data_IF_154131625505
#
_entry.id   IF_154131625505
#
_cell.length_a   1.000
_cell.length_b   1.000
_cell.length_c   1.000
_cell.angle_alpha   90.00
_cell.angle_beta   90.00
_cell.angle_gamma   90.00
#
_symmetry.space_group_name_H-M   'P 1'
#
loop_
_entity.id
_entity.type
_entity.pdbx_description
1 polymer ?
#
# COMPACT_ATOMS: atom_id res chain seq x y z
N UNK A 1 -9.16 -20.77 -2.00
CA UNK A 1 -7.61 -20.96 -2.72
C UNK A 1 -6.91 -19.77 -2.00
N UNK A 2 -5.40 -19.88 -2.20
CA UNK A 2 -4.56 -18.59 -1.78
C UNK A 2 -4.36 -17.90 -2.69
N UNK A 3 -4.82 -16.43 -2.72
CA UNK A 3 -4.27 -15.23 -3.50
C UNK A 3 -3.00 -15.45 -3.78
N UNK A 4 -2.12 -14.92 -4.86
CA UNK A 4 -0.97 -14.66 -5.08
C UNK A 4 -0.30 -13.57 -4.28
N UNK A 5 0.98 -13.23 -4.01
CA UNK A 5 1.54 -12.48 -2.66
C UNK A 5 2.67 -11.59 -3.58
N UNK A 6 2.15 -10.16 -3.55
CA UNK A 6 3.17 -9.67 -3.66
C UNK A 6 3.78 -8.64 -2.91
N UNK A 7 5.19 -8.23 -3.16
CA UNK A 7 5.87 -7.15 -2.24
C UNK A 7 5.97 -6.18 -2.81
N UNK A 8 5.83 -4.73 -1.57
CA UNK A 8 5.47 -3.52 -1.91
C UNK A 8 6.97 -3.43 -2.07
N UNK A 9 7.81 -2.69 -3.04
CA UNK A 9 9.13 -2.55 -2.79
C UNK A 9 9.38 -1.32 -2.55
N UNK A 10 8.76 -0.33 -1.41
CA UNK A 10 9.02 0.77 -0.51
C UNK A 10 9.76 0.03 0.61
N UNK A 11 9.21 -1.11 1.07
CA UNK A 11 9.88 -2.21 1.90
C UNK A 11 11.03 -2.42 2.34
N UNK A 12 11.68 -2.18 0.66
CA UNK A 12 13.31 -2.66 0.35
C UNK A 12 13.68 -1.25 -0.17
N UNK A 13 13.44 -0.63 -0.56
CA UNK A 13 14.17 0.61 -0.63
C UNK A 13 15.28 1.24 -1.05
N UNK A 14 16.16 0.88 0.05
CA UNK A 14 17.73 1.19 0.55
C UNK A 14 18.21 0.18 -0.07
N UNK A 15 18.13 -1.02 -0.72
CA UNK A 15 18.67 -2.41 -1.31
C UNK A 15 18.22 -1.68 -2.85
N UNK A 16 16.63 -1.37 -3.21
CA UNK A 16 16.64 -1.25 -4.56
C UNK A 16 17.68 0.05 -4.92
N UNK A 17 18.22 1.53 -4.28
CA UNK A 17 18.49 2.58 -4.34
C UNK A 17 20.17 1.85 -4.59
N UNK A 18 20.78 0.59 -3.79
CA UNK A 18 21.90 -0.01 -4.01
C UNK A 18 21.93 -0.67 -5.26
N UNK A 19 21.14 -1.32 -5.35
CA UNK A 19 21.40 -2.53 -6.43
C UNK A 19 19.78 -2.47 -6.85
N UNK A 20 19.01 -2.22 -7.74
CA UNK A 20 17.76 -2.85 -8.22
C UNK A 20 17.46 -3.96 -8.63
N UNK A 21 18.88 -4.00 -9.32
CA UNK A 21 18.35 -5.66 -10.21
C UNK A 21 18.65 -6.88 -9.07
N UNK A 22 19.78 -6.61 -8.23
CA UNK A 22 20.11 -7.61 -7.50
C UNK A 22 19.02 -7.63 -6.59
N UNK A 23 18.47 -6.93 -6.07
CA UNK A 23 17.12 -6.78 -5.08
C UNK A 23 15.90 -7.14 -5.99
N UNK A 24 15.46 -6.87 -6.90
CA UNK A 24 14.35 -7.66 -7.45
C UNK A 24 14.98 -9.42 -7.77
N UNK A 25 16.00 -9.55 -8.09
CA UNK A 25 15.97 -10.99 -8.25
C UNK A 25 15.63 -11.60 -6.95
N UNK A 26 16.49 -11.07 -5.75
CA UNK A 26 16.56 -11.49 -4.46
C UNK A 26 14.96 -11.53 -4.02
N UNK A 27 13.74 -10.76 -4.52
CA UNK A 27 12.38 -10.55 -3.92
C UNK A 27 11.55 -11.80 -4.33
N UNK A 28 12.34 -12.17 -5.82
CA UNK A 28 11.65 -13.32 -6.64
C UNK A 28 12.53 -14.56 -5.42
N UNK A 29 13.73 -15.16 -5.20
CA UNK A 29 13.69 -15.99 -4.39
C UNK A 29 13.47 -16.17 -3.04
N UNK A 30 13.00 -15.42 -2.64
CA UNK A 30 12.55 -15.05 -1.46
C UNK A 30 10.64 -15.97 -2.12
N UNK A 31 10.10 -15.77 -2.64
CA UNK A 31 9.16 -16.39 -3.50
C UNK A 31 7.87 -15.72 -3.29
N UNK A 32 8.16 -14.35 -3.21
CA UNK A 32 7.22 -13.57 -4.31
C UNK A 32 6.65 -13.86 -5.69
N UNK A 33 5.13 -13.57 -5.72
CA UNK A 33 4.84 -13.76 -7.24
C UNK A 33 4.69 -12.71 -8.16
N UNK A 34 4.36 -11.51 -7.37
CA UNK A 34 4.61 -10.29 -7.77
C UNK A 34 5.49 -8.87 -7.39
N UNK A 35 5.63 -7.93 -7.96
CA UNK A 35 5.87 -6.43 -7.03
C UNK A 35 4.77 -5.60 -7.01
N UNK A 36 4.59 -4.27 -6.24
CA UNK A 36 4.39 -2.84 -6.28
C UNK A 36 5.07 -2.14 -6.66
N UNK A 37 5.34 -1.27 -7.15
CA UNK A 37 6.26 -0.30 -7.43
C UNK A 37 6.36 0.81 -6.54
N UNK A 38 7.30 1.86 -5.75
CA UNK A 38 7.23 3.23 -5.23
C UNK A 38 8.08 3.92 -5.74
N UNK A 39 8.05 4.05 -6.95
CA UNK A 39 9.73 4.69 -8.06
C UNK A 39 10.04 3.61 -8.62
N UNK A 40 10.60 3.84 -9.74
CA UNK A 40 11.80 3.57 -10.80
C UNK A 40 13.18 3.19 -10.60
N UNK A 41 13.27 4.32 -9.52
CA UNK A 41 14.90 4.24 -9.18
C UNK A 41 16.03 4.58 -10.48
N UNK A 42 15.32 5.76 -11.29
CA UNK A 42 15.90 6.18 -12.56
C UNK A 42 15.94 4.90 -13.49
N UNK A 43 15.65 3.81 -13.57
CA UNK A 43 15.68 2.73 -14.38
C UNK A 43 14.23 3.31 -15.39
N UNK A 44 14.33 2.96 -16.56
CA UNK A 44 13.06 3.08 -17.99
C UNK A 44 12.26 2.07 -17.37
N UNK A 45 11.19 2.12 -17.96
CA UNK A 45 9.37 1.64 -18.17
C UNK A 45 10.19 -0.03 -18.60
N UNK A 46 10.70 0.00 -19.72
CA UNK A 46 11.09 -0.79 -20.83
C UNK A 46 12.39 -1.91 -20.15
N UNK A 47 13.07 -1.32 -19.35
CA UNK A 47 14.47 -2.12 -18.63
C UNK A 47 13.96 -2.52 -17.19
N UNK A 48 12.81 -2.31 -16.71
CA UNK A 48 12.04 -2.53 -15.29
C UNK A 48 11.55 -3.82 -15.86
N UNK A 49 10.53 -3.22 -17.02
CA UNK A 49 9.69 -4.61 -17.71
C UNK A 49 10.25 -6.12 -18.18
N UNK A 50 11.92 -5.54 -18.26
CA UNK A 50 12.89 -6.58 -19.55
C UNK A 50 12.99 -7.25 -18.15
N UNK A 51 13.48 -6.72 -17.19
CA UNK A 51 13.76 -7.59 -15.60
C UNK A 51 12.98 -8.59 -15.09
N UNK A 52 11.63 -7.48 -15.27
CA UNK A 52 10.74 -8.77 -14.23
C UNK A 52 9.91 -9.97 -15.38
N UNK A 53 9.84 -9.64 -16.62
CA UNK A 53 9.61 -10.71 -17.36
C UNK A 53 10.90 -12.00 -17.37
N UNK A 54 11.81 -11.38 -17.34
CA UNK A 54 13.43 -12.33 -16.99
C UNK A 54 13.11 -12.98 -15.65
N UNK A 55 12.70 -12.64 -14.52
CA UNK A 55 13.12 -13.00 -13.67
C UNK A 55 11.54 -13.83 -13.21
N UNK A 56 10.64 -13.39 -14.11
CA UNK A 56 8.74 -13.70 -13.80
C UNK A 56 8.47 -12.84 -12.75
N UNK A 57 8.69 -11.90 -12.00
CA UNK A 57 7.72 -11.17 -11.17
C UNK A 57 6.55 -10.80 -11.81
N UNK A 58 5.52 -10.56 -11.51
CA UNK A 58 4.65 -9.82 -11.97
C UNK A 58 3.81 -7.91 -11.72
N UNK A 59 4.40 -7.32 -12.42
CA UNK A 59 4.15 -5.92 -11.60
C UNK A 59 2.48 -5.53 -11.56
N UNK A 60 2.28 -5.70 -10.20
CA UNK A 60 0.79 -5.57 -10.09
C UNK A 60 0.21 -4.34 -9.86
N UNK A 61 1.28 -2.92 -8.98
CA UNK A 61 0.47 -1.77 -8.89
C UNK A 61 1.59 -0.89 -9.06
N UNK A 62 1.39 0.12 -8.69
CA UNK A 62 2.43 1.57 -8.45
C UNK A 62 1.75 2.27 -7.44
N UNK A 63 2.59 2.67 -6.39
CA UNK A 63 2.20 3.37 -5.48
C UNK A 63 2.86 4.79 -6.13
N UNK A 64 1.77 5.99 -6.41
CA UNK A 64 2.37 6.99 -7.11
C UNK A 64 2.07 8.24 -6.49
N UNK A 65 2.84 9.64 -5.37
CA UNK A 65 2.09 10.25 -4.81
C UNK A 65 0.82 11.18 -5.84
N UNK A 66 0.00 11.70 -5.10
CA UNK A 66 -0.83 12.53 -5.70
C UNK A 66 -0.49 13.81 -6.30
N UNK A 67 0.24 14.45 -5.29
CA UNK A 67 0.94 16.03 -6.54
C UNK A 67 1.61 15.62 -8.09
N UNK A 68 2.32 14.36 -8.20
CA UNK A 68 2.74 13.78 -9.04
C UNK A 68 1.95 13.32 -9.93
N UNK A 69 0.69 12.50 -9.78
CA UNK A 69 -0.53 12.20 -10.63
C UNK A 69 -1.18 13.78 -11.09
N UNK A 70 -1.16 14.59 -10.22
CA UNK A 70 -2.03 15.97 -10.46
C UNK A 70 -1.49 16.34 -11.95
N UNK A 71 -0.04 16.65 -11.87
CA UNK A 71 1.30 17.24 -12.60
C UNK A 71 1.48 16.65 -13.64
N UNK A 72 1.13 15.08 -13.44
CA UNK A 72 1.46 14.67 -14.75
C UNK A 72 1.08 13.17 -15.05
N UNK A 73 -0.45 13.18 -15.23
CA UNK A 73 -1.47 12.03 -14.91
C UNK A 73 -0.96 10.98 -16.41
N UNK A 74 -1.15 11.47 -17.35
CA UNK A 74 -1.51 11.01 -18.61
C UNK A 74 0.34 10.25 -18.97
N UNK A 75 1.70 11.07 -18.43
CA UNK A 75 2.73 10.12 -18.49
C UNK A 75 3.06 9.43 -17.92
N UNK A 76 2.79 9.41 -16.63
CA UNK A 76 2.72 8.07 -15.05
C UNK A 76 1.91 6.99 -15.81
N UNK A 77 0.86 7.42 -16.02
CA UNK A 77 -0.01 6.07 -16.17
C UNK A 77 0.37 5.47 -17.50
N UNK A 78 1.25 6.27 -18.61
CA UNK A 78 1.44 5.23 -19.73
C UNK A 78 2.60 4.67 -18.99
N UNK A 79 3.64 5.54 -18.93
CA UNK A 79 5.04 4.96 -18.01
C UNK A 79 4.19 3.15 -17.45
N UNK A 80 3.97 3.32 -16.20
CA UNK A 80 3.11 2.14 -15.17
C UNK A 80 2.46 0.90 -16.51
N UNK A 81 1.51 1.53 -16.99
CA UNK A 81 0.81 0.90 -18.29
C UNK A 81 2.18 -0.08 -19.61
N UNK A 82 3.26 0.80 -19.85
CA UNK A 82 3.99 -0.02 -20.73
C UNK A 82 5.21 -0.91 -19.97
N UNK A 83 5.18 -1.27 -17.91
CA UNK A 83 5.63 -1.63 -17.08
C UNK A 83 4.65 -3.47 -17.24
N UNK A 84 3.49 -2.70 -17.04
CA UNK A 84 2.47 -3.80 -17.24
C UNK A 84 1.55 -3.85 -15.76
N UNK A 85 1.54 -2.72 -15.37
CA UNK A 85 0.92 -2.36 -14.07
C UNK A 85 -0.21 -2.44 -14.36
N UNK A 86 -1.53 -3.23 -13.51
CA UNK A 86 -2.79 -3.15 -13.93
C UNK A 86 -3.09 -1.99 -13.13
N UNK A 87 -2.99 -1.53 -11.94
CA UNK A 87 -3.26 -0.48 -10.66
C UNK A 87 -2.19 0.50 -10.89
N UNK A 88 -2.48 1.60 -10.51
CA UNK A 88 -1.94 2.88 -10.12
C UNK A 88 -2.64 2.99 -8.59
N UNK A 89 -2.18 3.21 -7.38
CA UNK A 89 -2.56 3.76 -6.35
C UNK A 89 -1.94 5.13 -6.19
N UNK A 90 -3.46 6.08 -5.00
CA UNK A 90 -2.60 6.99 -4.51
C UNK A 90 -2.50 6.71 -2.92
N UNK A 91 -0.84 6.63 -2.58
CA UNK A 91 -0.65 5.98 -1.34
C UNK A 91 -0.67 6.91 -0.02
N UNK A 92 -0.81 8.32 0.04
CA UNK A 92 -0.64 9.28 0.94
C UNK A 92 -1.26 10.33 0.35
N UNK A 93 -1.89 11.06 1.50
CA UNK A 93 -2.02 12.67 1.07
C UNK A 93 -0.92 13.62 2.21
N UNK A 94 -0.64 14.60 1.52
CA UNK A 94 -0.18 15.52 2.61
C UNK A 94 -1.19 16.26 3.18
N UNK A 95 -0.26 17.36 4.26
CA UNK A 95 -1.96 17.49 5.67
C UNK A 95 -2.30 18.53 5.61
N UNK A 96 -2.46 19.35 4.29
CA UNK A 96 -2.69 20.15 3.65
C UNK A 96 -4.02 19.50 2.77
N UNK A 97 -4.20 18.05 2.38
CA UNK A 97 -4.82 17.24 1.40
C UNK A 97 -5.99 16.69 1.87
N UNK A 98 -5.18 16.09 3.84
CA UNK A 98 -6.00 15.50 4.36
C UNK A 98 -7.74 15.66 4.99
N UNK A 99 -8.61 14.46 5.03
CA UNK A 99 -9.95 15.32 5.98
C UNK A 99 -10.11 16.33 6.72
N UNK A 100 -10.52 16.92 6.89
CA UNK A 100 -10.96 18.00 7.36
C UNK A 100 -10.15 19.63 7.47
N UNK A 101 -9.32 19.46 6.15
CA UNK A 101 -8.91 20.59 5.73
C UNK A 101 -9.54 21.09 4.48
N UNK A 102 -9.39 22.34 4.12
CA UNK A 102 -10.13 22.97 2.79
C UNK A 102 -9.36 22.18 1.41
N UNK A 103 -8.56 21.29 1.49
CA UNK A 103 -7.80 20.84 0.65
C UNK A 103 -8.58 19.78 0.08
N UNK A 104 -9.13 18.93 1.04
CA UNK A 104 -9.82 17.72 0.89
C UNK A 104 -11.00 17.90 -0.24
N UNK A 105 -12.00 18.62 -0.36
CA UNK A 105 -12.99 18.35 -1.49
C UNK A 105 -11.86 18.93 -2.46
N UNK A 106 -10.79 19.55 -2.52
CA UNK A 106 -9.59 19.19 -4.53
C UNK A 106 -9.32 17.91 -4.11
N UNK A 107 -8.88 17.10 -3.53
CA UNK A 107 -8.67 15.73 -3.47
C UNK A 107 -9.67 14.46 -3.77
N UNK A 108 -10.36 14.97 -3.72
CA UNK A 108 -11.79 14.11 -4.20
C UNK A 108 -11.89 14.34 -6.19
N UNK A 109 -11.64 15.62 -6.26
CA UNK A 109 -12.13 16.09 -6.99
C UNK A 109 -10.77 16.06 -8.09
N UNK A 110 -9.65 15.95 -7.83
CA UNK A 110 -8.33 15.72 -8.47
C UNK A 110 -8.10 14.54 -8.45
N UNK A 111 -8.94 13.22 -7.94
CA UNK A 111 -8.82 12.02 -7.59
C UNK A 111 -9.58 11.40 -9.60
N UNK A 112 -10.70 12.30 -8.97
CA UNK A 112 -11.92 11.71 -10.10
C UNK A 112 -11.31 12.08 -11.47
N UNK A 113 -10.67 13.38 -12.12
CA UNK A 113 -9.77 13.14 -12.83
C UNK A 113 -8.82 12.53 -13.35
N UNK A 114 -8.17 11.93 -12.50
CA UNK A 114 -7.21 11.28 -12.48
C UNK A 114 -7.91 9.67 -12.80
N UNK A 115 -8.58 9.23 -12.22
CA UNK A 115 -9.35 8.14 -12.55
C UNK A 115 -9.91 7.49 -13.81
N UNK A 116 -10.24 8.73 -14.44
CA UNK A 116 -10.99 9.43 -15.81
C UNK A 116 -9.51 8.95 -16.55
N UNK A 117 -8.57 9.52 -16.47
CA UNK A 117 -7.22 8.98 -17.74
C UNK A 117 -6.87 7.79 -16.76
N UNK A 118 -6.71 7.34 -16.15
CA UNK A 118 -6.45 5.98 -15.44
C UNK A 118 -7.28 4.81 -16.67
N UNK A 119 -8.85 5.35 -16.17
CA UNK A 119 -9.78 4.44 -16.58
C UNK A 119 -9.16 4.06 -18.58
N UNK A 120 -9.74 5.39 -19.34
CA UNK A 120 -9.17 5.50 -20.43
C UNK A 120 -8.08 4.71 -20.94
N UNK A 121 -7.35 4.54 -20.48
CA UNK A 121 -6.06 4.06 -20.33
C UNK A 121 -5.51 2.73 -20.62
N UNK A 122 -7.12 2.06 -19.64
CA UNK A 122 -7.37 1.07 -19.47
C UNK A 122 -6.32 0.31 -18.13
N UNK A 123 -6.16 1.53 -17.16
CA UNK A 123 -5.29 0.89 -15.94
C UNK A 123 -6.24 1.48 -14.42
N UNK A 124 -6.50 0.77 -13.29
CA UNK A 124 -7.50 0.94 -12.78
C UNK A 124 -6.81 1.78 -11.31
N UNK A 125 -7.35 2.59 -10.84
CA UNK A 125 -6.84 3.53 -10.11
C UNK A 125 -7.52 2.89 -8.38
N UNK A 126 -6.25 3.37 -7.72
CA UNK A 126 -6.69 2.97 -6.13
C UNK A 126 -6.36 3.50 -4.93
N UNK A 127 -6.87 3.70 -4.11
CA UNK A 127 -6.45 4.43 -2.80
C UNK A 127 -6.29 3.63 -2.03
N UNK A 128 -4.90 3.49 -1.29
CA UNK A 128 -4.27 3.42 -0.25
C UNK A 128 -4.75 4.07 0.93
N UNK A 129 -5.00 3.88 1.74
CA UNK A 129 -5.72 4.12 3.26
C UNK A 129 -4.34 4.22 4.33
N UNK A 130 -4.50 5.42 5.11
CA UNK A 130 -3.73 5.94 6.43
C UNK A 130 -4.32 5.64 7.41
N UNK A 131 -4.45 6.19 8.65
CA UNK A 131 -5.53 5.98 10.03
C UNK A 131 -5.81 7.45 9.92
N UNK A 132 -5.87 8.51 9.41
CA UNK A 132 -6.53 10.19 9.22
C UNK A 132 -7.43 10.14 8.03
N UNK A 133 -7.32 9.12 7.26
CA UNK A 133 -8.99 8.96 6.62
C UNK A 133 -10.01 8.21 7.42
N UNK A 134 -9.78 7.75 9.06
CA UNK A 134 -10.87 7.65 9.64
C UNK A 134 -11.58 8.34 10.70
N UNK A 135 -10.49 9.52 10.10
CA UNK A 135 -11.17 10.64 10.71
C UNK A 135 -12.70 11.35 10.47
N UNK A 136 -13.81 11.43 11.11
CA UNK A 136 -15.09 11.38 10.87
C UNK A 136 -15.58 12.87 10.56
N UNK A 137 -16.11 13.21 9.37
CA UNK A 137 -16.96 14.34 8.62
C UNK A 137 -18.08 14.27 8.90
N UNK A 138 -19.16 14.85 9.52
CA UNK A 138 -20.51 14.46 9.72
C UNK A 138 -21.01 13.33 10.08
N UNK A 139 -20.19 12.55 11.37
CA UNK A 139 -20.40 11.02 11.38
C UNK A 139 -20.23 10.07 10.65
N UNK A 140 -19.76 10.20 9.51
CA UNK A 140 -19.25 9.21 8.32
C UNK A 140 -17.33 9.24 8.43
N UNK A 141 -17.07 8.23 8.21
CA UNK A 141 -15.28 8.37 8.17
C UNK A 141 -15.29 9.15 6.70
N UNK A 142 -14.06 9.83 6.89
CA UNK A 142 -13.49 10.90 5.45
C UNK A 142 -12.87 9.51 3.96
N UNK A 143 -12.52 8.38 4.44
CA UNK A 143 -12.37 7.33 3.66
C UNK A 143 -13.58 6.79 2.86
N UNK A 144 -14.68 6.53 3.74
CA UNK A 144 -16.31 6.33 3.13
C UNK A 144 -16.83 7.25 2.24
N UNK A 145 -16.69 8.54 2.76
CA UNK A 145 -16.85 9.43 1.73
C UNK A 145 -16.05 9.58 0.33
N UNK A 146 -14.65 9.38 0.86
CA UNK A 146 -14.17 9.59 -0.84
C UNK A 146 -14.65 8.32 -1.70
N UNK A 147 -14.74 6.94 -0.99
CA UNK A 147 -15.40 6.01 -2.07
C UNK A 147 -16.68 6.07 -2.45
N UNK A 148 -17.70 7.18 -1.82
CA UNK A 148 -18.91 7.04 -1.74
C UNK A 148 -19.04 8.23 -3.80
N UNK A 149 -18.12 9.47 -3.25
CA UNK A 149 -18.15 10.45 -4.13
C UNK A 149 -17.20 10.01 -5.34
N UNK A 150 -16.63 8.90 -5.52
CA UNK A 150 -16.02 8.04 -6.53
C UNK A 150 -16.65 7.03 -7.11
N UNK A 151 -17.42 6.52 -8.18
CA UNK A 151 -18.33 5.33 -8.19
C UNK A 151 -16.95 4.37 -8.47
N UNK A 152 -17.71 2.79 -8.12
CA UNK A 152 -16.53 1.79 -7.92
C UNK A 152 -15.83 1.36 -9.12
N UNK A 153 -16.36 1.57 -10.41
CA UNK A 153 -15.30 1.69 -11.52
C UNK A 153 -14.84 2.42 -12.26
N UNK A 154 -14.04 3.71 -11.31
CA UNK A 154 -12.84 4.50 -11.36
C UNK A 154 -12.11 4.62 -10.40
N UNK A 155 -12.82 4.20 -8.66
CA UNK A 155 -11.66 4.00 -8.15
C UNK A 155 -12.26 3.20 -7.11
N UNK A 156 -11.11 2.46 -6.68
CA UNK A 156 -11.12 1.22 -5.44
C UNK A 156 -10.02 1.54 -4.52
N UNK A 157 -10.48 0.09 -3.87
CA UNK A 157 -9.76 0.32 -2.39
C UNK A 157 -8.33 -0.90 -2.45
N UNK A 158 -7.54 0.12 -2.16
CA UNK A 158 -6.50 -0.46 -1.71
C UNK A 158 -6.50 -0.93 0.13
N UNK A 159 -6.91 -1.35 0.57
CA UNK A 159 -6.62 -1.48 1.73
C UNK A 159 -5.53 -1.45 2.90
N UNK A 160 -4.75 -0.77 3.87
CA UNK A 160 -3.58 -0.90 4.24
C UNK A 160 -4.18 -1.39 5.37
N UNK A 161 -4.20 -2.91 6.11
CA UNK A 161 -4.53 -3.57 7.41
C UNK A 161 -4.39 -3.10 8.70
N UNK A 162 -2.68 -2.60 8.47
CA UNK A 162 -1.87 -1.96 10.17
C UNK A 162 -3.02 -0.58 10.15
N UNK A 163 -3.08 0.72 9.41
CA UNK A 163 -3.71 1.68 9.51
C UNK A 163 -5.25 1.41 9.28
N UNK A 164 -5.97 0.83 9.54
CA UNK A 164 -7.29 0.26 9.61
C UNK A 164 -7.44 0.03 11.37
N UNK A 165 -6.56 -1.10 11.59
CA UNK A 165 -6.09 -1.51 13.21
C UNK A 165 -5.74 -0.28 13.79
N UNK A 166 -4.80 0.30 13.45
CA UNK A 166 -4.15 1.68 14.10
C UNK A 166 -5.21 3.24 14.31
N UNK A 167 -6.19 3.26 13.36
CA UNK A 167 -7.65 3.66 13.23
C UNK A 167 -8.63 2.92 14.47
N UNK A 168 -8.51 2.12 15.20
CA UNK A 168 -9.09 1.37 15.90
C UNK A 168 -10.55 0.64 15.34
N UNK A 169 -10.65 0.18 14.21
CA UNK A 169 -11.42 -0.46 13.51
C UNK A 169 -10.96 -2.13 13.05
N UNK A 170 -11.84 -2.86 12.72
CA UNK A 170 -11.38 -4.51 12.75
C UNK A 170 -10.87 -4.05 11.13
N UNK A 171 -9.86 -5.02 10.22
CA UNK A 171 -9.27 -4.83 9.38
C UNK A 171 -10.17 -5.51 8.24
N UNK A 172 -10.60 -6.79 8.98
CA UNK A 172 -11.19 -8.27 8.47
C UNK A 172 -12.78 -7.83 7.76
N UNK A 173 -13.49 -6.92 8.97
CA UNK A 173 -14.74 -5.93 8.32
C UNK A 173 -14.76 -5.15 7.67
N UNK A 174 -13.26 -4.67 7.33
CA UNK A 174 -13.47 -3.04 6.79
C UNK A 174 -13.17 -3.79 5.19
N UNK A 175 -12.37 -4.92 5.03
CA UNK A 175 -12.04 -5.46 3.65
C UNK A 175 -13.81 -6.15 3.35
N UNK A 176 -14.25 -6.40 3.98
CA UNK A 176 -15.72 -7.03 3.60
C UNK A 176 -16.73 -6.12 3.23
N UNK A 177 -16.50 -4.46 4.16
CA UNK A 177 -17.59 -3.66 4.11
C UNK A 177 -17.41 -3.54 2.16
N UNK A 178 -16.22 -3.42 1.75
CA UNK A 178 -15.81 -2.98 0.21
C UNK A 178 -15.64 -4.27 -0.90
N UNK A 179 -16.52 -5.63 -0.30
CA UNK A 179 -16.32 -6.82 -0.93
C UNK A 179 -16.45 -6.48 -2.87
N UNK A 180 -16.39 -6.59 -3.62
CA UNK A 180 -16.01 -6.43 -4.88
C UNK A 180 -15.95 -5.46 -5.44
N UNK A 181 -14.78 -4.59 -4.82
CA UNK A 181 -13.94 -3.13 -5.12
C UNK A 181 -12.77 -2.98 -4.32
N UNK A 182 -11.89 -3.98 -3.71
CA UNK A 182 -10.80 -4.50 -3.07
C UNK A 182 -9.96 -5.30 -3.68
N UNK A 183 -9.65 -5.21 -4.45
CA UNK A 183 -8.09 -6.02 -5.47
C UNK A 183 -7.29 -6.11 -5.29
N UNK A 184 -6.89 -5.30 -4.54
CA UNK A 184 -5.61 -5.59 -3.59
C UNK A 184 -5.42 -5.34 -2.26
N UNK A 185 -4.97 -5.91 -1.25
CA UNK A 185 -4.90 -5.68 0.21
C UNK A 185 -3.54 -5.38 0.57
N UNK A 186 -3.35 -4.70 1.54
CA UNK A 186 -2.29 -4.45 1.92
C UNK A 186 -2.12 -5.08 3.60
N UNK A 187 -0.69 -6.10 3.30
CA UNK A 187 -0.67 -6.78 4.54
C UNK A 187 0.13 -6.58 5.31
N UNK A 188 0.01 -5.55 6.54
CA UNK A 188 1.24 -4.84 6.96
C UNK A 188 0.81 -4.81 8.69
N UNK A 189 1.73 -5.47 9.06
CA UNK A 189 1.72 -6.12 10.51
C UNK A 189 2.20 -5.21 11.29
N UNK A 190 2.09 -5.04 12.92
CA UNK A 190 2.33 -4.21 13.62
C UNK A 190 2.13 -4.81 15.18
N UNK A 191 3.20 -3.61 15.58
CA UNK A 191 3.41 -3.79 17.11
C UNK A 191 2.75 -2.74 17.49
N UNK A 192 1.51 -2.56 18.79
CA UNK A 192 0.98 -1.20 19.64
C UNK A 192 0.99 -1.67 21.44
N UNK A 193 1.76 -0.32 22.33
CA UNK A 193 1.37 -1.38 23.60
C UNK A 193 0.37 -0.80 23.96
N UNK A 194 -0.24 0.43 23.45
CA UNK A 194 -1.05 0.76 23.86
C UNK A 194 -2.25 1.53 22.83
N UNK A 195 -3.68 1.41 23.58
CA UNK A 195 -4.41 1.87 22.75
C UNK A 195 -4.79 3.57 21.92
N UNK A 196 -3.38 4.14 22.74
CA UNK A 196 -2.99 5.44 22.33
C UNK A 196 -1.99 5.78 21.24
N UNK A 197 -2.61 6.46 20.22
CA UNK A 197 -1.59 6.63 19.02
C UNK A 197 -0.91 7.35 19.45
N UNK A 198 0.35 6.62 18.66
CA UNK A 198 2.02 7.44 19.01
C UNK A 198 2.01 8.85 18.06
N UNK A 199 2.68 9.86 18.67
CA UNK A 199 2.26 11.10 18.26
C UNK A 199 3.41 11.73 16.93
N UNK A 200 3.77 10.49 16.91
CA UNK A 200 4.94 10.76 15.74
C UNK A 200 5.00 9.44 14.87
N UNK A 201 3.65 9.26 14.34
CA UNK A 201 3.22 7.68 13.74
C UNK A 201 4.00 7.76 12.43
N UNK A 202 3.42 8.72 11.43
CA UNK A 202 4.24 9.20 10.39
C UNK A 202 5.77 9.44 9.91
N UNK A 203 6.06 9.71 10.98
CA UNK A 203 8.13 9.49 10.37
C UNK A 203 8.27 8.23 10.69
N UNK A 204 7.93 7.29 11.19
CA UNK A 204 7.88 6.08 11.04
C UNK A 204 7.92 5.38 9.33
N UNK A 205 7.21 6.22 8.59
CA UNK A 205 6.77 5.65 6.88
C UNK A 205 7.71 7.25 6.34
N UNK A 206 8.65 7.23 7.03
CA UNK A 206 9.71 8.16 5.95
C UNK A 206 9.14 10.00 5.93
N UNK A 207 8.19 10.45 6.07
CA UNK A 207 7.60 11.37 6.39
C UNK A 207 7.81 12.41 7.51
N UNK A 208 9.04 13.56 7.32
CA UNK A 208 9.29 14.45 8.98
C UNK A 208 7.88 15.03 9.00
N UNK A 209 8.10 14.62 10.95
CA UNK A 209 6.60 15.42 11.16
C UNK A 209 8.07 16.69 12.16
N UNK A 210 7.63 18.04 12.68
CA UNK A 210 8.31 18.12 13.79
C UNK A 210 7.73 17.47 15.41
N UNK A 211 9.52 17.99 16.06
CA UNK A 211 8.63 17.20 17.25
C UNK A 211 9.84 16.18 18.08
N UNK A 212 9.71 15.58 19.06
CA UNK A 212 9.98 14.42 20.02
C UNK A 212 10.18 13.20 18.91
N UNK A 213 11.49 12.67 19.21
CA UNK A 213 11.33 11.29 18.30
C UNK A 213 10.21 10.45 19.40
N UNK A 214 9.78 9.45 18.20
CA UNK A 214 8.37 8.70 18.66
C UNK A 214 9.52 7.26 19.48
N UNK A 215 9.08 7.22 20.80
CA UNK A 215 9.07 6.19 21.68
C UNK A 215 9.43 4.75 20.44
N UNK A 216 10.06 3.96 20.26
CA UNK A 216 10.11 2.63 19.73
C UNK A 216 9.40 1.50 20.20
N UNK A 217 9.54 2.20 21.70
CA UNK A 217 8.52 0.76 22.84
C UNK A 217 6.95 1.23 22.80
N UNK A 218 6.48 2.35 22.14
CA UNK A 218 5.40 2.17 21.79
C UNK A 218 4.34 1.52 20.59
N UNK A 219 4.86 2.01 19.28
CA UNK A 219 4.41 1.07 18.61
C UNK A 219 5.66 0.51 17.65
N UNK A 220 6.08 -0.14 16.73
CA UNK A 220 6.74 -0.44 15.68
C UNK A 220 5.88 -1.65 14.38
N UNK A 221 6.74 -1.13 13.18
CA UNK A 221 6.06 -2.32 11.87
C UNK A 221 6.83 -3.68 12.98
N UNK A 222 6.29 -4.64 12.45
CA UNK A 222 6.60 -5.95 12.55
C UNK A 222 6.57 -6.86 11.31
N UNK A 223 7.45 -7.84 10.83
CA UNK A 223 7.11 -8.47 9.50
C UNK A 223 5.37 -9.50 10.23
N UNK A 224 5.04 -9.62 8.55
CA UNK A 224 3.61 -10.33 8.69
C UNK A 224 3.81 -11.42 9.58
N UNK A 225 2.70 -11.63 10.65
CA UNK A 225 2.55 -12.65 11.48
C UNK A 225 3.17 -12.54 12.49
N UNK A 226 3.51 -11.60 12.90
CA UNK A 226 5.06 -11.32 14.06
C UNK A 226 4.46 -10.13 14.82
N UNK A 227 3.36 -9.48 14.53
CA UNK A 227 2.46 -8.52 15.18
C UNK A 227 0.93 -8.59 16.00
N UNK A 228 0.52 -8.28 16.12
CA UNK A 228 -1.00 -8.13 16.76
C UNK A 228 -2.59 -8.58 16.55
N UNK A 229 -2.04 -8.62 14.56
CA UNK A 229 -3.47 -8.98 13.43
C UNK A 229 -3.47 -10.00 13.29
N UNK A 230 -4.62 -10.46 13.31
CA UNK A 230 -5.66 -11.41 13.07
C UNK A 230 -4.90 -12.48 11.34
N UNK A 231 -4.34 -12.20 10.85
CA UNK A 231 -3.61 -12.52 9.90
C UNK A 231 -4.04 -13.82 9.05
N UNK A 232 -4.32 -14.57 9.94
CA UNK A 232 -5.81 -15.66 8.75
C UNK A 232 -7.22 -14.69 8.80
N UNK A 233 -7.45 -14.61 9.85
CA UNK A 233 -9.21 -14.13 9.44
C UNK A 233 -8.54 -13.03 8.37
N UNK A 234 -7.98 -12.00 8.31
CA UNK A 234 -7.29 -10.94 7.12
C UNK A 234 -7.26 -11.36 5.65
N UNK A 235 -7.10 -12.81 5.80
CA UNK A 235 -6.54 -13.27 4.29
C UNK A 235 -8.03 -14.44 3.96
N UNK A 236 -8.90 -14.38 4.63
CA UNK A 236 -9.89 -15.38 4.99
C UNK A 236 -11.02 -14.00 4.28
N UNK A 237 -11.28 -12.93 5.06
CA UNK A 237 -11.94 -11.75 4.52
C UNK A 237 -11.34 -11.46 3.10
N UNK A 238 -10.50 -10.96 2.68
CA UNK A 238 -9.44 -10.97 1.29
C UNK A 238 -9.92 -11.62 0.32
N UNK A 239 -9.62 -13.06 0.36
CA UNK A 239 -10.55 -13.93 -0.49
C UNK A 239 -11.73 -14.10 -0.49
N UNK A 240 -12.50 -13.80 0.45
CA UNK A 240 -14.22 -13.76 0.62
C UNK A 240 -14.43 -12.37 -0.13
N UNK A 241 -13.81 -11.20 -0.24
CA UNK A 241 -14.15 -9.61 -0.63
C UNK A 241 -13.67 -9.76 -1.97
N UNK A 242 -13.04 -11.14 -2.49
CA UNK A 242 -12.90 -11.17 -4.01
C UNK A 242 -11.32 -10.28 -4.15
N UNK A 243 -10.65 -10.36 -3.38
CA UNK A 243 -9.16 -9.75 -3.96
C UNK A 243 -8.23 -10.44 -4.65
N UNK A 244 -7.85 -9.94 -5.65
CA UNK A 244 -6.95 -10.62 -6.31
C UNK A 244 -5.18 -10.25 -6.04
N UNK A 245 -4.86 -10.01 -5.36
CA UNK A 245 -3.69 -9.78 -4.77
C UNK A 245 -3.39 -9.18 -3.13
N UNK A 246 -2.86 -10.25 -2.65
CA UNK A 246 -2.28 -9.57 -1.13
C UNK A 246 -0.80 -9.10 -1.69
N UNK A 247 -0.67 -7.98 -0.97
CA UNK A 247 0.67 -7.12 -0.83
C UNK A 247 1.12 -7.11 0.40
N UNK A 248 2.43 -7.32 0.82
CA UNK A 248 3.46 -7.41 1.79
C UNK A 248 4.36 -5.59 1.80
N UNK A 249 3.89 -5.26 2.93
CA UNK A 249 4.57 -3.65 3.32
C UNK A 249 5.10 -3.44 4.40
N UNK A 250 6.13 -3.21 5.08
CA UNK A 250 6.88 -3.26 6.16
C UNK A 250 7.74 -1.93 6.12
N UNK A 251 7.11 -0.54 6.07
CA UNK A 251 7.92 1.05 6.09
C UNK A 251 9.96 0.81 6.85
N UNK A 252 9.63 0.17 7.96
CA UNK A 252 10.94 -0.05 9.14
C UNK A 252 10.93 -1.86 9.21
N UNK A 253 12.23 -1.72 9.32
CA UNK A 253 12.43 -3.32 10.14
C UNK A 253 12.38 -3.06 11.29
N UNK A 254 12.08 -4.43 12.52
CA UNK A 254 11.88 -4.12 13.57
C UNK A 254 13.62 -3.88 14.20
N UNK A 255 13.48 -2.91 14.96
CA UNK A 255 15.51 -2.95 16.05
C UNK A 255 15.76 -4.00 16.14
N UNK A 256 16.98 -4.04 14.77
CA UNK A 256 18.55 -4.96 15.01
C UNK A 256 18.09 -5.69 13.89
N UNK A 257 17.18 -5.91 13.05
CA UNK A 257 16.59 -6.25 11.63
C UNK A 257 16.87 -5.66 10.40
N UNK A 258 17.16 -6.10 9.50
CA UNK A 258 16.96 -5.77 8.03
C UNK A 258 15.64 -5.63 7.02
N UNK A 259 15.60 -4.30 6.56
CA UNK A 259 14.18 -4.65 5.56
C UNK A 259 14.26 -6.06 4.42
N UNK A 260 15.15 -6.71 4.05
CA UNK A 260 15.12 -8.29 3.19
C UNK A 260 14.65 -9.22 4.28
N UNK A 261 15.26 -9.20 5.05
CA UNK A 261 15.40 -10.13 6.07
C UNK A 261 13.47 -10.10 6.93
N UNK A 262 13.23 -8.99 7.11
CA UNK A 262 11.60 -8.50 7.49
C UNK A 262 10.67 -8.84 6.64
N UNK A 263 10.72 -8.73 4.86
CA UNK A 263 9.83 -8.90 4.23
C UNK A 263 9.94 -10.87 3.95
N UNK A 264 11.74 -11.18 4.10
CA UNK A 264 11.82 -12.79 4.19
C UNK A 264 10.94 -13.51 5.04
N UNK A 265 10.88 -12.77 6.53
CA UNK A 265 10.17 -13.93 8.02
C UNK A 265 8.30 -13.19 7.17
N UNK A 266 8.12 -12.40 6.57
CA UNK A 266 6.69 -12.06 6.07
C UNK A 266 6.26 -13.11 5.48
N UNK A 267 6.84 -13.52 4.31
CA UNK A 267 6.90 -14.07 3.14
C UNK A 267 7.20 -15.69 3.75
N UNK A 268 7.88 -16.29 4.65
CA UNK A 268 7.84 -17.35 5.15
C UNK A 268 7.11 -17.84 5.88
N UNK A 269 5.91 -16.91 6.76
CA UNK A 269 4.90 -16.70 7.47
C UNK A 269 3.82 -17.17 6.47
N UNK A 270 3.67 -16.71 5.67
CA UNK A 270 2.61 -16.72 4.76
C UNK A 270 2.36 -17.93 4.10
N UNK A 271 3.95 -18.85 3.22
CA UNK A 271 3.85 -20.20 3.55
C UNK A 271 3.40 -20.87 4.49
N UNK A 272 3.66 -21.12 5.63
CA UNK A 272 3.12 -21.48 6.48
C UNK A 272 1.49 -21.93 6.77
N UNK A 273 0.95 -21.23 6.03
CA UNK A 273 -0.74 -20.38 5.97
C UNK A 273 -1.24 -21.32 5.00
N UNK A 274 -0.02 -21.61 3.51
CA UNK A 274 -0.87 -22.23 2.40
C UNK A 274 -0.50 -21.02 1.37
N UNK A 275 -0.05 -20.20 1.81
CA UNK A 275 0.27 -18.73 0.78
C UNK A 275 1.00 -18.72 -0.23
#
# INVERSE_FOLDING_TARGET
>A
MSLPVALQLYSVRDELEADFEGTVRKVKELGYDGVEFAGLYGKSAADVKALLDEVGLIPVSAHVPLDDLVQKTEELVKEYKEIGCEYIAVPYLTEDRRPGTDGFERTIADIKKIADVCKENGIRLLYHNHDFEFKKIDGKYALDILYSEVAPDRLETEIDTCWVGVAGENPSEYILKYSGRSPVVHLKDYYMKSKDKPQKLYELIGIESGGEEAEEESFGFRPVGYGVQDMPAILDASVSAGAKWVVVEQDRPAQGDTPMNSVKLSREYLKTLGW
#
